data_IF_968906430451
#
_entry.id   IF_968906430451
#
_cell.length_a   1.000
_cell.length_b   1.000
_cell.length_c   1.000
_cell.angle_alpha   90.00
_cell.angle_beta   90.00
_cell.angle_gamma   90.00
#
_symmetry.space_group_name_H-M   'P 1'
#
loop_
_entity.id
_entity.type
_entity.pdbx_description
1 polymer ?
#
# COMPACT_ATOMS: atom_id res chain seq x y z
N UNK A 1 -13.71 -20.72 20.78
CA UNK A 1 -12.86 -20.17 19.48
C UNK A 1 -13.51 -19.06 18.82
N UNK A 2 -13.18 -17.90 18.95
CA UNK A 2 -13.69 -16.84 17.76
C UNK A 2 -13.31 -17.29 16.48
N UNK A 3 -14.08 -17.27 15.86
CA UNK A 3 -13.72 -17.82 14.19
C UNK A 3 -12.91 -15.92 13.87
N UNK A 4 -12.22 -16.62 13.48
CA UNK A 4 -10.66 -15.88 12.40
C UNK A 4 -11.61 -14.55 12.32
N UNK A 5 -11.51 -13.55 11.93
CA UNK A 5 -12.48 -11.93 11.03
C UNK A 5 -11.98 -12.08 10.18
N UNK A 6 -12.73 -12.51 9.24
CA UNK A 6 -12.94 -12.48 7.53
C UNK A 6 -13.59 -10.63 7.16
N UNK A 7 -13.95 -9.91 7.57
CA UNK A 7 -14.07 -8.68 7.24
C UNK A 7 -13.90 -7.67 8.31
N UNK A 8 -13.19 -6.83 7.90
CA UNK A 8 -13.50 -5.64 9.24
C UNK A 8 -13.72 -4.13 8.66
N UNK A 9 -13.83 -3.23 9.32
CA UNK A 9 -13.94 -2.02 8.94
C UNK A 9 -13.03 -0.78 10.54
N UNK A 10 -12.82 -0.09 9.63
CA UNK A 10 -12.26 0.93 10.93
C UNK A 10 -11.59 1.98 9.64
N UNK A 11 -11.83 3.31 10.89
CA UNK A 11 -11.03 5.21 10.14
C UNK A 11 -9.65 4.42 10.70
N UNK A 12 -8.79 5.07 9.46
CA UNK A 12 -7.78 4.70 9.38
C UNK A 12 -6.69 6.20 9.79
N UNK A 13 -6.35 6.51 10.68
CA UNK A 13 -5.33 7.79 10.70
C UNK A 13 -4.33 7.51 9.88
N UNK A 14 -4.34 8.81 8.65
CA UNK A 14 -2.95 8.86 8.14
C UNK A 14 -2.45 10.52 8.15
N UNK A 15 -1.25 10.57 7.51
CA UNK A 15 0.05 11.73 7.55
C UNK A 15 0.71 11.41 6.09
N UNK A 16 1.28 12.55 6.13
CA UNK A 16 1.91 12.65 4.23
C UNK A 16 1.68 11.39 3.01
N UNK A 17 0.29 11.66 3.14
CA UNK A 17 -0.32 11.23 1.76
C UNK A 17 -0.29 9.55 2.00
N UNK A 18 -0.20 8.72 3.01
CA UNK A 18 0.18 7.48 2.96
C UNK A 18 -0.45 6.62 4.60
N UNK A 19 -0.61 5.28 4.11
CA UNK A 19 -0.42 4.38 5.27
C UNK A 19 -0.21 3.35 4.43
N UNK A 20 0.24 2.14 5.31
CA UNK A 20 0.97 1.03 5.25
C UNK A 20 0.82 0.17 5.80
N UNK A 21 0.73 -0.72 4.80
CA UNK A 21 0.93 -2.63 5.35
C UNK A 21 2.14 -3.25 5.33
N UNK A 22 2.10 -3.49 6.95
CA UNK A 22 3.68 -3.91 7.59
C UNK A 22 3.75 -5.35 7.95
N UNK A 23 4.09 -5.88 7.46
CA UNK A 23 4.38 -7.13 8.54
C UNK A 23 5.49 -6.80 9.79
N UNK A 24 4.62 -7.47 10.79
CA UNK A 24 5.27 -7.07 12.05
C UNK A 24 6.32 -7.68 12.38
N UNK A 25 7.10 -8.65 12.16
CA UNK A 25 8.37 -9.56 12.02
C UNK A 25 9.49 -8.61 12.09
N UNK A 26 9.65 -8.46 10.78
CA UNK A 26 9.82 -7.59 10.09
C UNK A 26 10.56 -6.52 10.21
N UNK A 27 11.58 -6.71 11.56
CA UNK A 27 12.39 -5.61 11.80
C UNK A 27 13.36 -4.66 11.07
N UNK A 28 13.13 -2.95 11.25
CA UNK A 28 13.50 -2.08 10.35
C UNK A 28 13.13 -1.92 8.83
N UNK A 29 12.71 -3.23 8.33
CA UNK A 29 11.66 -2.54 7.08
C UNK A 29 10.88 -1.59 6.72
N UNK A 30 11.74 -0.98 5.78
CA UNK A 30 10.76 0.02 5.29
C UNK A 30 10.06 0.05 4.44
N UNK A 31 8.38 0.36 4.15
CA UNK A 31 7.55 0.42 2.92
C UNK A 31 8.47 0.53 2.20
N UNK A 32 8.49 0.49 0.05
CA UNK A 32 8.65 0.96 -0.89
C UNK A 32 8.62 2.55 -0.92
N UNK A 33 9.39 2.68 -1.45
CA UNK A 33 9.38 4.83 -1.87
C UNK A 33 7.96 5.02 -2.27
N UNK A 34 7.60 6.39 -2.15
CA UNK A 34 6.41 6.77 -2.89
C UNK A 34 6.82 6.34 -4.26
N UNK A 35 7.47 7.39 -4.97
CA UNK A 35 7.47 6.96 -6.24
C UNK A 35 7.36 5.54 -6.60
N UNK A 36 7.57 4.63 -6.00
CA UNK A 36 7.10 3.16 -6.56
C UNK A 36 5.70 3.24 -6.64
N UNK A 37 5.09 3.70 -5.87
CA UNK A 37 3.51 4.02 -6.04
C UNK A 37 2.60 4.81 -6.82
N UNK A 38 3.85 5.65 -7.25
CA UNK A 38 3.51 6.77 -8.20
C UNK A 38 3.09 6.40 -9.55
N UNK A 39 3.72 4.81 -9.97
CA UNK A 39 4.07 4.06 -11.15
C UNK A 39 2.81 3.70 -11.40
N UNK A 40 1.54 3.27 -10.49
CA UNK A 40 0.08 3.09 -10.75
C UNK A 40 -0.62 4.46 -10.39
N UNK A 41 0.08 5.51 -9.16
CA UNK A 41 -0.65 6.04 -8.97
C UNK A 41 -1.64 5.66 -7.12
N UNK A 42 -1.46 4.53 -6.91
CA UNK A 42 -1.86 4.23 -5.65
C UNK A 42 -1.39 3.23 -4.72
N UNK A 43 -0.41 2.22 -5.02
CA UNK A 43 0.18 1.21 -4.51
C UNK A 43 1.55 0.50 -4.75
N UNK A 44 1.94 0.40 -3.91
CA UNK A 44 3.14 -0.49 -4.10
C UNK A 44 3.75 -1.44 -2.99
N UNK A 45 4.24 -2.90 -3.67
CA UNK A 45 4.64 -3.17 -2.07
C UNK A 45 6.52 -3.70 -2.56
N UNK A 46 6.90 -4.07 -1.31
CA UNK A 46 8.72 -5.08 -1.08
C UNK A 46 8.22 -6.22 -0.15
N UNK A 47 9.38 -6.55 -0.20
CA UNK A 47 9.16 -8.24 0.82
C UNK A 47 8.92 -7.27 1.93
N UNK A 48 7.58 -7.70 3.03
CA UNK A 48 7.76 -7.33 4.01
C UNK A 48 6.20 -5.92 4.26
N UNK A 49 6.26 -5.34 3.14
CA UNK A 49 5.75 -4.30 3.17
C UNK A 49 5.11 -3.63 1.99
N UNK A 50 3.78 -2.72 2.84
CA UNK A 50 3.64 -1.87 0.93
C UNK A 50 3.10 -0.65 1.69
N UNK A 51 2.92 0.29 0.45
CA UNK A 51 2.66 1.83 0.63
C UNK A 51 0.93 1.60 -0.38
N UNK A 52 0.01 2.60 0.38
CA UNK A 52 -0.93 3.16 0.15
C UNK A 52 -0.87 4.34 0.27
N UNK A 53 -1.37 4.53 -1.43
CA UNK A 53 -1.56 6.45 -1.55
C UNK A 53 -2.85 7.26 -1.31
N UNK A 54 -2.92 8.08 -0.42
CA UNK A 54 -4.08 8.74 -0.23
C UNK A 54 -3.64 10.35 -0.85
N UNK A 55 -5.09 10.99 -0.97
CA UNK A 55 -4.49 12.32 -1.73
C UNK A 55 -4.80 13.49 -1.23
N UNK A 56 -5.40 13.08 0.76
CA UNK A 56 -5.88 13.91 1.61
C UNK A 56 -3.89 13.90 2.28
N UNK A 57 -3.66 15.13 2.83
CA UNK A 57 -2.51 14.82 3.47
C UNK A 57 -2.14 14.29 4.59
N UNK A 58 -3.25 15.22 5.53
CA UNK A 58 -3.52 14.21 7.08
C UNK A 58 -4.84 14.33 7.52
N UNK A 59 -4.79 13.31 8.21
CA UNK A 59 -6.45 12.81 8.49
C UNK A 59 -7.30 11.46 8.44
N UNK A 60 -8.46 11.38 8.43
CA UNK A 60 -8.61 10.11 8.71
C UNK A 60 -8.82 9.50 7.24
N UNK A 61 -9.02 8.31 6.91
CA UNK A 61 -10.03 7.48 5.82
C UNK A 61 -10.46 6.43 6.19
N UNK A 62 -11.81 5.66 5.71
CA UNK A 62 -12.18 4.68 5.97
C UNK A 62 -11.83 3.45 5.48
N UNK A 63 -11.48 3.09 5.80
CA UNK A 63 -10.66 1.40 5.66
C UNK A 63 -11.70 -0.02 6.26
N UNK A 64 -11.87 -0.20 4.65
CA UNK A 64 -12.95 -1.89 4.76
C UNK A 64 -11.71 -2.66 4.35
N UNK A 65 -11.67 -4.05 4.71
CA UNK A 65 -10.73 -5.40 4.76
C UNK A 65 -11.38 -5.98 4.77
N UNK A 66 -11.44 -7.19 3.19
CA UNK A 66 -11.99 -8.36 3.34
C UNK A 66 -10.66 -9.76 3.11
N UNK A 67 -10.93 -10.31 3.70
CA UNK A 67 -9.73 -11.58 3.56
C UNK A 67 -10.35 -12.58 3.33
N UNK A 68 -9.96 -13.53 2.25
CA UNK A 68 -10.63 -14.60 1.27
C UNK A 68 -9.19 -15.96 1.13
N UNK A 69 -9.73 -16.80 1.40
CA UNK A 69 -9.20 -17.89 1.22
C UNK A 69 -8.64 -17.72 -0.23
N UNK A 70 -9.10 -17.62 -1.60
CA UNK A 70 -9.33 -17.41 -2.88
C UNK A 70 -9.44 -16.00 -3.44
N UNK A 71 -9.28 -15.77 -4.79
CA UNK A 71 -9.26 -14.60 -5.79
C UNK A 71 -11.21 -14.25 -5.59
N UNK A 72 -11.31 -13.30 -5.11
CA UNK A 72 -12.29 -12.98 -5.27
C UNK A 72 -13.22 -12.33 -6.45
N UNK A 73 -14.33 -12.04 -7.25
CA UNK A 73 -14.47 -11.49 -8.30
C UNK A 73 -14.07 -9.82 -8.28
N UNK A 74 -14.16 -9.36 -9.28
CA UNK A 74 -13.76 -7.64 -9.19
C UNK A 74 -14.65 -6.85 -9.23
N UNK A 75 -15.38 -6.56 -7.98
CA UNK A 75 -16.10 -5.69 -7.94
C UNK A 75 -15.51 -4.09 -8.80
N UNK A 76 -15.48 -3.45 -9.63
CA UNK A 76 -14.85 -2.39 -9.91
C UNK A 76 -15.92 -0.99 -10.28
N UNK A 77 -17.47 -1.40 -10.38
CA UNK A 77 -18.17 -0.41 -10.84
C UNK A 77 -18.42 0.96 -9.46
N UNK A 78 -18.78 0.25 -8.27
CA UNK A 78 -18.66 1.46 -7.33
C UNK A 78 -17.41 2.52 -6.95
N UNK A 79 -16.12 2.15 -7.80
CA UNK A 79 -14.87 2.88 -6.79
C UNK A 79 -14.21 3.10 -7.99
N UNK A 80 -13.24 4.49 -7.79
CA UNK A 80 -12.99 5.35 -8.83
C UNK A 80 -11.21 4.65 -9.77
N UNK A 81 -10.59 4.34 -8.40
CA UNK A 81 -9.19 3.18 -9.19
C UNK A 81 -9.29 1.43 -7.94
N UNK A 82 -9.08 0.87 -9.14
CA UNK A 82 -8.55 -0.66 -8.48
C UNK A 82 -7.76 -1.27 -9.46
N UNK A 83 -6.71 -1.21 -7.89
CA UNK A 83 -5.30 -2.28 -8.53
C UNK A 83 -4.87 -3.31 -7.60
N UNK A 84 -4.30 -4.24 -8.03
CA UNK A 84 -4.09 -5.26 -7.89
C UNK A 84 -2.55 -6.32 -7.81
N UNK A 85 -2.09 -5.98 -6.46
CA UNK A 85 -0.62 -6.68 -6.56
C UNK A 85 -0.14 -7.53 -5.89
N UNK A 86 1.15 -7.82 -5.79
CA UNK A 86 1.68 -9.27 -5.20
C UNK A 86 2.85 -8.35 -3.50
N UNK A 87 2.05 -9.12 -2.32
CA UNK A 87 2.63 -8.94 -1.24
C UNK A 87 2.94 -10.10 -0.46
N UNK A 88 4.86 -10.10 -0.23
CA UNK A 88 5.13 -11.38 0.18
C UNK A 88 5.43 -11.17 1.77
N UNK A 89 4.99 -11.41 2.42
CA UNK A 89 4.59 -11.44 4.23
C UNK A 89 5.35 -12.44 4.75
N UNK A 90 6.57 -12.61 5.30
CA UNK A 90 7.22 -14.07 5.35
C UNK A 90 6.93 -14.46 7.19
N UNK A 91 6.58 -12.98 7.59
CA UNK A 91 5.79 -13.68 9.11
C UNK A 91 4.61 -14.03 9.34
N UNK A 92 3.93 -13.43 8.39
CA UNK A 92 2.12 -13.55 8.04
C UNK A 92 1.42 -12.88 9.51
N UNK A 93 2.48 -11.48 9.76
CA UNK A 93 1.48 -10.48 10.38
C UNK A 93 1.11 -8.69 10.16
N UNK A 94 0.92 -9.12 9.10
CA UNK A 94 0.80 -7.87 8.19
C UNK A 94 -0.52 -7.03 8.72
N UNK A 95 -0.31 -5.76 9.02
CA UNK A 95 -1.40 -4.66 10.02
C UNK A 95 -1.28 -3.59 8.93
N UNK A 96 -2.53 -3.05 8.82
CA UNK A 96 -2.87 -1.60 8.39
C UNK A 96 -2.29 -0.41 9.11
N UNK A 97 -1.05 0.46 8.84
CA UNK A 97 -1.59 1.32 10.11
C UNK A 97 -0.67 2.93 8.65
N UNK A 98 -1.23 4.24 9.66
CA UNK A 98 -0.53 5.45 8.85
C UNK A 98 1.00 5.21 9.91
N UNK A 99 1.41 6.09 8.66
CA UNK A 99 3.03 6.73 9.15
C UNK A 99 3.25 6.71 10.21
N UNK A 100 3.79 6.16 11.16
CA UNK A 100 4.72 6.49 12.66
C UNK A 100 3.30 6.18 13.35
N UNK A 101 2.48 5.86 13.19
CA UNK A 101 0.81 5.79 13.46
C UNK A 101 0.85 4.59 14.18
N UNK A 102 -0.27 4.16 15.27
CA UNK A 102 -0.57 2.36 15.28
C UNK A 102 -1.74 2.02 14.81
N UNK A 103 -1.64 0.88 14.25
CA UNK A 103 -3.00 0.30 13.72
C UNK A 103 -4.08 0.30 14.20
N UNK A 104 -5.13 0.67 13.56
CA UNK A 104 -6.50 0.70 13.87
C UNK A 104 -6.77 -0.33 14.88
N UNK A 105 -7.50 -0.35 16.38
CA UNK A 105 -7.79 -1.63 16.94
C UNK A 105 -8.38 -2.77 16.25
N UNK A 106 -9.83 -2.07 15.79
CA UNK A 106 -11.00 -2.90 15.00
C UNK A 106 -10.40 -3.31 13.98
N UNK A 107 -8.88 -3.14 13.31
CA UNK A 107 -8.48 -4.16 12.15
C UNK A 107 -7.53 -5.84 12.36
N UNK A 108 -7.89 -6.72 11.55
CA UNK A 108 -6.98 -7.92 12.06
C UNK A 108 -5.80 -8.06 11.73
N UNK A 109 -5.27 -8.72 11.53
CA UNK A 109 -3.95 -9.68 10.74
C UNK A 109 -4.52 -9.55 9.27
N UNK A 110 -3.86 -9.25 8.44
CA UNK A 110 -4.63 -9.20 7.13
C UNK A 110 -4.28 -10.11 6.28
N UNK A 111 -3.33 -11.30 7.09
CA UNK A 111 -2.23 -12.38 6.68
C UNK A 111 -3.14 -13.69 7.27
N UNK A 112 -4.09 -13.83 7.15
CA UNK A 112 -5.51 -14.57 7.73
C UNK A 112 -4.67 -16.41 7.73
N UNK A 113 -4.17 -16.91 6.57
CA UNK A 113 -3.85 -17.76 6.37
C UNK A 113 -2.55 -18.30 6.23
N UNK A 114 -1.37 -17.20 7.43
CA UNK A 114 -0.37 -17.42 8.05
C UNK A 114 0.94 -16.64 7.02
N UNK A 115 1.87 -17.09 6.98
CA UNK A 115 3.08 -16.30 6.38
C UNK A 115 2.77 -16.96 4.95
N UNK A 116 3.43 -15.84 4.05
CA UNK A 116 3.07 -16.42 2.50
C UNK A 116 3.44 -15.03 1.73
N UNK A 117 2.97 -15.49 -0.10
CA UNK A 117 2.49 -14.30 -0.07
C UNK A 117 1.35 -14.43 -0.50
N UNK A 118 0.65 -12.73 -0.91
CA UNK A 118 -0.64 -12.63 -1.19
C UNK A 118 -0.78 -11.87 -2.05
N UNK A 119 -2.24 -12.03 -2.03
CA UNK A 119 -2.62 -11.00 -3.50
C UNK A 119 -3.53 -9.87 -2.82
N UNK A 120 -3.03 -8.30 -2.84
CA UNK A 120 -3.44 -7.42 -2.25
C UNK A 120 -4.57 -6.26 -3.55
N UNK A 121 -5.88 -6.41 -3.72
CA UNK A 121 -6.36 -5.33 -4.04
C UNK A 121 -6.76 -4.56 -3.59
N UNK A 122 -6.56 -3.04 -3.74
CA UNK A 122 -6.55 -1.95 -3.86
C UNK A 122 -7.98 -1.43 -4.01
N UNK A 123 -9.13 -1.09 -3.47
CA UNK A 123 -10.04 -0.36 -4.16
C UNK A 123 -10.28 0.93 -3.34
N UNK A 124 -10.36 2.05 -4.10
CA UNK A 124 -10.42 3.36 -3.72
C UNK A 124 -11.67 4.22 -4.59
N UNK A 125 -11.67 5.61 -3.43
CA UNK A 125 -12.76 6.28 -4.13
C UNK A 125 -12.91 7.14 -3.17
N UNK A 126 -12.98 8.77 -4.18
CA UNK A 126 -13.15 10.20 -3.07
C UNK A 126 -12.12 11.13 -3.01
N UNK A 127 -10.83 10.29 -3.62
CA UNK A 127 -9.29 10.86 -4.20
C UNK A 127 -9.29 12.31 -4.61
N UNK A 128 -10.53 12.60 -4.81
CA UNK A 128 -10.37 14.12 -5.81
C UNK A 128 -11.47 14.94 -4.88
N UNK A 129 -11.55 14.75 -4.08
CA UNK A 129 -12.45 15.20 -2.90
C UNK A 129 -11.53 16.65 -1.96
N UNK A 130 -10.45 16.29 -1.58
CA UNK A 130 -9.77 16.96 -0.29
C UNK A 130 -8.61 17.09 -0.64
N UNK A 131 -7.69 17.11 -1.85
CA UNK A 131 -6.32 16.48 -2.11
C UNK A 131 -5.36 17.79 -1.65
N UNK A 132 -4.86 17.07 -0.85
CA UNK A 132 -3.53 17.95 -0.01
C UNK A 132 -4.02 18.72 1.36
N UNK A 133 -5.33 17.89 1.79
CA UNK A 133 -5.98 19.15 2.83
C UNK A 133 -6.09 17.83 4.20
N UNK A 134 -6.59 18.42 5.28
CA UNK A 134 -6.36 18.15 6.29
C UNK A 134 -8.07 17.55 6.65
N UNK A 135 -8.34 16.15 6.43
CA UNK A 135 -9.56 16.08 6.63
C UNK A 135 -10.07 14.83 8.04
N UNK A 136 -10.80 15.87 8.70
CA UNK A 136 -11.75 15.05 10.16
C UNK A 136 -12.21 13.81 9.70
N UNK A 137 -13.34 14.15 8.79
CA UNK A 137 -14.29 13.61 8.61
C UNK A 137 -13.64 12.71 7.10
N UNK A 138 -13.84 11.20 7.29
CA UNK A 138 -13.43 10.50 6.17
C UNK A 138 -13.87 10.78 4.96
N UNK A 139 -13.12 11.33 3.49
CA UNK A 139 -13.76 11.52 2.15
C UNK A 139 -13.33 10.57 1.44
N UNK A 140 -12.21 9.90 1.56
CA UNK A 140 -11.61 8.56 0.98
C UNK A 140 -12.06 7.38 1.45
N UNK A 141 -11.91 6.21 1.23
CA UNK A 141 -12.89 5.39 1.37
C UNK A 141 -11.86 4.60 0.72
N UNK A 142 -11.27 3.14 1.34
CA UNK A 142 -10.30 2.40 0.57
C UNK A 142 -11.09 0.93 0.72
N UNK A 143 -10.78 0.27 0.43
CA UNK A 143 -11.43 -1.84 0.29
C UNK A 143 -10.25 -2.39 -0.14
N UNK A 144 -9.41 -2.92 0.94
CA UNK A 144 -8.50 -3.84 0.85
C UNK A 144 -8.88 -5.88 0.48
N UNK A 145 -8.77 -6.07 -0.24
CA UNK A 145 -8.85 -7.66 -0.81
C UNK A 145 -8.05 -8.28 -0.73
N UNK A 146 -7.65 -9.06 0.11
CA UNK A 146 -6.37 -10.03 0.11
C UNK A 146 -6.53 -11.30 0.44
N UNK A 147 -5.54 -12.26 -0.42
CA UNK A 147 -5.87 -14.00 -0.48
C UNK A 147 -4.71 -14.77 -0.66
N UNK A 148 -3.93 -15.55 -0.10
CA UNK A 148 -2.59 -16.01 -0.48
C UNK A 148 -2.75 -16.98 -2.24
N UNK A 149 -2.05 -16.19 -2.84
CA UNK A 149 -1.44 -16.84 -4.14
C UNK A 149 -0.25 -16.61 -4.22
N UNK A 150 0.33 -17.39 -5.05
CA UNK A 150 1.79 -17.42 -5.66
C UNK A 150 2.08 -15.47 -6.16
N UNK A 151 3.15 -15.17 -6.11
CA UNK A 151 2.79 -13.71 -6.98
C UNK A 151 3.34 -13.58 -7.97
N UNK A 152 2.66 -12.63 -8.80
CA UNK A 152 1.72 -12.69 -10.42
C UNK A 152 2.41 -10.31 -10.37
N UNK A 153 2.23 -10.14 -11.63
CA UNK A 153 2.63 -9.18 -12.04
C UNK A 153 1.40 -7.84 -11.43
N UNK A 154 1.41 -6.74 -11.45
CA UNK A 154 0.52 -6.13 -11.21
C UNK A 154 -0.69 -5.84 -12.21
N UNK A 155 -1.90 -5.94 -11.57
CA UNK A 155 -3.09 -5.87 -12.51
C UNK A 155 -3.84 -4.36 -12.04
N UNK A 156 -4.08 -3.94 -13.17
CA UNK A 156 -5.09 -2.28 -13.50
C UNK A 156 -6.25 -2.96 -13.65
N UNK A 157 -6.79 -3.33 -12.76
CA UNK A 157 -8.33 -3.07 -13.13
C UNK A 157 -9.42 -2.09 -13.33
N UNK A 158 -9.02 -0.85 -12.83
CA UNK A 158 -9.70 0.60 -12.98
C UNK A 158 -8.52 1.52 -12.36
N UNK A 159 -8.66 2.63 -13.22
CA UNK A 159 -7.85 3.86 -12.87
C UNK A 159 -8.72 5.44 -13.41
N UNK A 160 -9.53 5.59 -13.05
CA UNK A 160 -10.50 6.84 -13.11
C UNK A 160 -9.80 8.48 -12.58
N UNK A 161 -9.29 8.21 -11.03
CA UNK A 161 -9.64 9.70 -10.79
C UNK A 161 -8.18 10.57 -10.88
N UNK A 162 -8.66 11.55 -10.92
CA UNK A 162 -7.60 12.91 -11.54
C UNK A 162 -6.22 12.80 -10.78
N UNK A 163 -6.30 12.26 -9.35
CA UNK A 163 -5.28 12.82 -8.41
C UNK A 163 -4.19 11.80 -8.82
N UNK A 164 -4.74 9.83 -8.93
CA UNK A 164 -4.02 9.33 -9.47
C UNK A 164 -3.21 9.28 -10.71
N UNK A 165 -4.38 10.28 -11.60
CA UNK A 165 -3.00 10.56 -12.91
C UNK A 165 -2.23 11.41 -13.04
N UNK A 166 -2.36 12.58 -12.28
CA UNK A 166 -0.89 13.31 -11.52
C UNK A 166 0.28 12.63 -11.16
N UNK A 167 -0.40 11.75 -10.25
CA UNK A 167 1.04 10.72 -9.87
C UNK A 167 1.57 10.07 -10.71
N UNK A 168 0.79 9.83 -11.61
CA UNK A 168 1.39 8.57 -12.67
C UNK A 168 2.25 9.70 -13.82
N UNK A 169 1.62 10.67 -14.21
CA UNK A 169 2.30 11.77 -15.11
C UNK A 169 3.56 11.96 -14.45
N UNK A 170 3.56 12.36 -13.23
CA UNK A 170 4.96 12.62 -12.52
C UNK A 170 6.06 11.25 -12.50
N UNK A 171 5.52 10.21 -12.71
CA UNK A 171 6.52 9.13 -12.34
C UNK A 171 7.15 9.30 -13.84
N UNK A 172 6.35 9.70 -15.08
CA UNK A 172 6.89 9.51 -16.35
C UNK A 172 7.98 10.45 -16.95
N UNK A 173 7.63 11.62 -15.13
CA UNK A 173 8.62 12.79 -15.85
C UNK A 173 10.00 12.49 -15.09
N UNK A 174 10.05 12.15 -13.83
CA UNK A 174 11.02 11.42 -13.34
C UNK A 174 11.31 10.48 -13.30
N UNK A 175 11.70 9.67 -13.88
CA UNK A 175 12.08 7.95 -14.25
C UNK A 175 12.80 7.12 -12.98
N UNK A 176 12.86 6.96 -12.13
CA UNK A 176 13.07 6.08 -10.93
C UNK A 176 14.72 5.67 -11.24
N UNK A 177 15.79 6.68 -11.36
CA UNK A 177 17.29 6.73 -11.32
C UNK A 177 17.72 5.54 -10.37
N UNK A 178 17.78 4.52 -10.87
CA UNK A 178 18.77 3.20 -10.17
C UNK A 178 19.89 4.00 -9.95
N UNK A 179 19.89 4.09 -8.61
CA UNK A 179 21.25 4.87 -8.32
C UNK A 179 22.48 3.79 -8.45
N UNK A 180 22.90 3.17 -9.35
CA UNK A 180 23.88 3.07 -9.36
C UNK A 180 25.28 2.76 -8.44
N UNK A 181 25.50 1.80 -7.67
CA UNK A 181 26.89 2.37 -6.75
C UNK A 181 27.76 2.90 -7.39
N UNK A 182 27.89 4.40 -7.07
CA UNK A 182 29.13 4.78 -7.16
C UNK A 182 30.78 3.81 -6.58
N UNK A 183 31.16 3.21 -7.95
CA UNK A 183 32.59 2.56 -7.48
C UNK A 183 32.87 3.61 -7.01
N UNK A 184 33.88 3.58 -5.70
CA UNK A 184 34.96 3.83 -5.20
C UNK A 184 35.97 3.33 -5.80
N UNK A 185 36.53 4.46 -6.57
CA UNK A 185 38.11 4.21 -7.23
C UNK A 185 38.88 4.34 -5.95
N UNK A 186 40.22 3.16 -6.07
CA UNK A 186 40.77 2.71 -5.09
C UNK A 186 41.73 3.85 -4.49
N UNK A 187 41.81 4.53 -3.53
CA UNK A 187 42.64 5.47 -3.46
C UNK A 187 44.20 5.09 -3.50
N UNK A 188 44.69 5.54 -4.35
CA UNK A 188 46.01 5.12 -4.20
C UNK A 188 47.17 5.34 -3.05
N UNK A 189 47.66 4.44 -2.35
CA UNK A 189 48.61 4.48 -1.25
C UNK A 189 49.97 4.87 -2.57
N UNK A 190 50.75 6.35 -2.19
CA UNK A 190 51.84 6.52 -2.42
C UNK A 190 52.32 6.32 -1.24
N UNK A 191 53.12 5.17 -0.77
CA UNK A 191 54.57 4.58 -0.45
C UNK A 191 55.46 5.49 -0.92
N UNK A 192 55.89 6.62 0.63
CA UNK A 192 57.55 7.14 0.39
C UNK A 192 58.20 7.47 1.76
#
# INVERSE_FOLDING_TARGET
MNEPVRNAHALLRLSYHQFELVDRGMDGTSPPTLDAAHANGLVAAQRGAAVVLASIHTGYVDLSVDLHDHAPEPDTAPWDDVVEISLDAPHGEVRAAGLMSNPPQGLPVLTHAGPGTYRVRVHVRGRDTAVDQVATDPVEFYRLSLWPAPAAPTVIHKQTDHYGATLRARALSHPLTHDTPETVLPIRSDHD
#
